data_IF_321324323991
#
_entry.id   IF_321324323991
#
_cell.length_a   1.000
_cell.length_b   1.000
_cell.length_c   1.000
_cell.angle_alpha   90.00
_cell.angle_beta   90.00
_cell.angle_gamma   90.00
#
_symmetry.space_group_name_H-M   'P 1'
#
loop_
_entity.id
_entity.type
_entity.pdbx_description
1 polymer ?
#
# COMPACT_ATOMS: atom_id res chain seq x y z
N UNK A 1 -26.77 95.00 8.20
CA UNK A 1 -27.93 94.31 8.00
C UNK A 1 -27.41 93.32 7.23
N UNK A 2 -27.38 92.07 8.00
CA UNK A 2 -28.63 91.42 7.93
C UNK A 2 -28.79 89.99 6.89
N UNK A 3 -28.94 88.88 8.15
CA UNK A 3 -28.97 88.26 9.11
C UNK A 3 -28.81 86.81 8.64
N UNK A 4 -28.32 85.55 9.72
CA UNK A 4 -29.28 84.87 9.54
C UNK A 4 -29.44 83.11 8.17
N UNK A 5 -28.74 82.21 9.63
CA UNK A 5 -29.22 80.69 8.94
C UNK A 5 -27.93 79.91 8.99
N UNK A 6 -27.59 78.83 9.73
CA UNK A 6 -27.71 77.88 10.18
C UNK A 6 -27.44 76.70 9.14
N UNK A 7 -27.40 75.53 9.59
CA UNK A 7 -27.59 74.16 9.65
C UNK A 7 -26.04 72.95 9.44
N UNK A 8 -26.01 72.71 10.43
CA UNK A 8 -25.13 71.48 10.76
C UNK A 8 -25.32 70.27 10.20
N UNK A 9 -24.30 69.53 9.22
CA UNK A 9 -24.18 67.92 8.86
C UNK A 9 -23.09 67.59 8.99
N UNK A 10 -22.30 67.10 10.37
CA UNK A 10 -21.27 66.30 10.00
C UNK A 10 -21.62 64.45 9.87
N UNK A 11 -21.31 64.42 8.40
CA UNK A 11 -21.09 63.01 7.79
C UNK A 11 -19.84 62.48 7.99
N UNK A 12 -19.88 62.09 9.60
CA UNK A 12 -18.81 61.13 9.82
C UNK A 12 -18.95 59.89 9.43
N UNK A 13 -17.97 59.60 7.83
CA UNK A 13 -17.71 58.25 7.44
C UNK A 13 -16.84 57.72 7.91
N UNK A 14 -17.51 56.32 9.00
CA UNK A 14 -16.44 54.97 9.18
C UNK A 14 -16.14 54.94 8.16
N UNK A 15 -15.13 54.87 6.98
CA UNK A 15 -13.81 53.65 6.90
C UNK A 15 -13.72 52.69 7.73
N UNK A 16 -15.14 51.95 7.81
CA UNK A 16 -14.09 49.98 7.96
C UNK A 16 -13.52 49.85 7.08
N UNK A 17 -11.82 49.67 7.53
CA UNK A 17 -11.19 49.04 6.80
C UNK A 17 -11.12 47.22 6.99
N UNK A 18 -11.97 46.52 6.22
CA UNK A 18 -11.98 45.11 6.16
C UNK A 18 -10.34 44.48 6.03
N UNK A 19 -9.48 44.02 6.55
CA UNK A 19 -8.66 43.59 6.42
C UNK A 19 -8.87 42.02 6.67
N UNK A 20 -8.86 41.82 4.97
CA UNK A 20 -8.67 39.95 4.78
C UNK A 20 -7.40 39.78 4.70
N UNK A 21 -7.15 38.97 6.26
CA UNK A 21 -5.98 38.52 6.22
C UNK A 21 -6.44 36.81 5.45
N UNK A 22 -5.27 36.75 4.24
CA UNK A 22 -5.28 35.87 3.96
C UNK A 22 -4.03 35.41 4.15
N UNK A 23 -4.41 33.69 5.28
CA UNK A 23 -3.71 32.96 5.61
C UNK A 23 -3.18 31.87 4.68
N UNK A 24 -2.12 31.96 3.67
CA UNK A 24 -1.09 30.96 3.08
C UNK A 24 -0.74 30.16 3.96
N UNK A 25 -1.80 29.13 3.96
CA UNK A 25 -1.37 28.08 4.99
C UNK A 25 -0.28 26.98 4.04
N UNK A 26 0.57 27.41 4.40
CA UNK A 26 2.28 26.37 3.54
C UNK A 26 1.52 25.25 4.33
N UNK A 27 0.83 24.22 3.69
CA UNK A 27 1.20 23.06 3.69
C UNK A 27 2.43 22.03 3.36
N UNK A 28 3.74 21.79 4.63
CA UNK A 28 4.32 20.96 4.40
C UNK A 28 4.23 20.26 3.68
N UNK A 29 4.55 19.50 2.27
CA UNK A 29 4.39 18.14 2.20
C UNK A 29 5.27 16.97 3.35
N UNK A 30 4.75 16.88 3.99
CA UNK A 30 5.32 15.71 4.72
C UNK A 30 5.75 14.14 3.92
N UNK A 31 6.97 14.54 4.03
CA UNK A 31 7.91 13.49 2.98
C UNK A 31 6.79 12.03 3.94
N UNK A 32 6.55 10.52 3.43
CA UNK A 32 6.26 9.73 3.88
C UNK A 32 7.56 9.10 4.36
N UNK A 33 7.14 8.56 5.44
CA UNK A 33 8.79 7.69 6.55
C UNK A 33 8.37 6.18 5.32
N UNK A 34 10.25 6.20 5.29
CA UNK A 34 9.86 4.92 4.85
C UNK A 34 10.25 3.80 6.13
N UNK A 35 9.90 2.32 5.70
CA UNK A 35 10.16 1.75 6.86
C UNK A 35 11.13 0.19 6.55
N UNK A 36 12.25 -0.24 6.54
CA UNK A 36 12.85 -1.33 6.37
C UNK A 36 12.71 -2.25 7.14
N UNK A 37 12.01 -3.70 6.37
CA UNK A 37 11.57 -4.49 7.32
C UNK A 37 12.77 -5.43 6.76
N UNK A 38 12.98 -6.72 7.65
CA UNK A 38 13.72 -7.71 7.18
C UNK A 38 13.79 -8.75 7.57
N UNK A 39 13.77 -10.06 7.34
CA UNK A 39 13.89 -12.11 7.46
C UNK A 39 14.90 -12.49 7.10
N UNK A 40 14.84 -13.52 8.27
CA UNK A 40 14.33 -13.55 9.37
C UNK A 40 13.87 -12.73 10.66
N UNK A 41 14.55 -11.42 10.55
CA UNK A 41 14.62 -10.61 11.89
C UNK A 41 15.50 -9.86 11.67
N UNK A 42 16.33 -9.21 12.63
CA UNK A 42 17.59 -8.17 12.05
C UNK A 42 18.65 -8.65 11.90
N UNK A 43 19.23 -7.50 10.83
CA UNK A 43 20.63 -7.95 10.43
C UNK A 43 21.74 -8.63 10.98
N UNK A 44 22.00 -9.81 10.35
CA UNK A 44 23.18 -10.21 10.62
C UNK A 44 24.32 -10.59 9.89
N UNK A 45 25.40 -10.49 10.09
CA UNK A 45 26.50 -10.70 8.42
C UNK A 45 26.99 -11.71 8.36
N UNK A 46 26.07 -13.37 9.19
CA UNK A 46 26.70 -14.40 8.81
C UNK A 46 25.89 -15.30 8.56
N UNK A 47 24.60 -15.04 8.03
CA UNK A 47 23.47 -15.41 8.21
C UNK A 47 22.90 -14.74 6.69
N UNK A 48 21.96 -15.28 5.72
CA UNK A 48 21.47 -14.50 5.00
C UNK A 48 20.20 -13.96 5.30
N UNK A 49 19.90 -12.55 5.20
CA UNK A 49 18.76 -11.91 5.21
C UNK A 49 17.96 -10.96 3.84
N UNK A 50 16.83 -11.20 3.66
CA UNK A 50 16.14 -10.29 3.14
C UNK A 50 15.76 -9.20 3.69
N UNK A 51 16.04 -7.79 3.10
CA UNK A 51 14.62 -6.88 3.50
C UNK A 51 13.98 -6.34 2.42
N UNK A 52 13.10 -5.55 2.48
CA UNK A 52 11.87 -4.89 2.13
C UNK A 52 11.68 -3.59 2.66
N UNK A 53 12.01 -2.31 1.75
CA UNK A 53 11.23 -0.84 2.01
C UNK A 53 10.37 -0.38 1.79
N UNK A 54 9.25 0.14 2.66
CA UNK A 54 8.03 0.36 1.98
C UNK A 54 7.93 1.56 2.48
N UNK A 55 6.54 2.49 2.33
CA UNK A 55 6.29 3.65 2.86
C UNK A 55 5.65 2.93 4.42
N UNK A 56 5.33 3.63 5.59
CA UNK A 56 5.07 2.84 6.89
C UNK A 56 3.27 2.82 6.50
N UNK A 57 3.06 1.79 7.34
CA UNK A 57 3.41 1.19 8.03
C UNK A 57 4.75 -0.17 7.99
N UNK A 58 4.69 0.06 6.66
CA UNK A 58 6.07 -0.94 6.36
C UNK A 58 5.18 -2.57 5.91
N UNK A 59 6.20 -3.19 5.26
CA UNK A 59 5.84 -4.40 5.40
C UNK A 59 6.09 -5.22 6.38
N UNK A 60 5.65 -6.61 6.17
CA UNK A 60 5.36 -7.33 7.46
C UNK A 60 6.23 -8.49 7.08
N UNK A 61 7.43 -9.24 7.69
CA UNK A 61 8.09 -10.79 7.04
C UNK A 61 7.19 -11.60 8.00
N UNK A 62 6.80 -12.81 6.71
CA UNK A 62 5.67 -13.64 7.36
C UNK A 62 5.83 -15.12 6.95
N UNK A 63 7.51 -15.34 6.47
CA UNK A 63 7.96 -16.18 5.68
C UNK A 63 9.17 -16.52 5.59
N UNK A 64 9.99 -17.55 6.09
CA UNK A 64 11.62 -17.49 5.29
C UNK A 64 11.43 -19.10 5.09
N UNK A 65 12.21 -19.70 4.19
CA UNK A 65 12.60 -20.96 4.00
C UNK A 65 14.18 -21.59 3.36
N UNK A 66 13.95 -23.21 3.34
CA UNK A 66 15.14 -23.42 2.17
C UNK A 66 14.34 -24.05 0.85
N UNK A 67 15.35 -23.97 0.20
CA UNK A 67 14.88 -24.61 -1.17
C UNK A 67 14.22 -23.66 -2.23
N UNK A 68 13.57 -23.82 -2.94
CA UNK A 68 12.67 -23.07 -4.22
C UNK A 68 11.31 -22.86 -3.74
N UNK A 69 11.27 -21.30 -4.61
CA UNK A 69 9.63 -21.40 -4.40
C UNK A 69 9.45 -20.65 -6.40
N UNK A 70 8.85 -21.82 -6.30
CA UNK A 70 8.35 -21.68 -7.73
C UNK A 70 7.40 -20.93 -8.43
N UNK A 71 6.45 -20.37 -7.74
CA UNK A 71 5.09 -20.02 -7.67
C UNK A 71 4.19 -21.59 -8.08
N UNK A 72 4.56 -22.28 -7.71
CA UNK A 72 3.77 -23.26 -7.75
C UNK A 72 2.56 -23.49 -6.93
N UNK A 73 1.40 -23.87 -7.00
CA UNK A 73 0.35 -23.99 -5.72
C UNK A 73 -0.34 -24.67 -5.91
N UNK A 74 -0.11 -25.60 -6.98
CA UNK A 74 -0.73 -27.04 -7.15
C UNK A 74 0.17 -28.51 -7.78
N UNK A 75 0.29 -29.29 -7.64
CA UNK A 75 0.78 -30.84 -7.98
C UNK A 75 2.06 -31.51 -7.03
N UNK A 76 2.43 -32.55 -7.90
CA UNK A 76 3.53 -32.93 -6.79
C UNK A 76 4.54 -32.22 -6.03
N UNK A 77 4.31 -31.24 -6.05
CA UNK A 77 5.64 -30.63 -5.30
C UNK A 77 5.22 -29.13 -5.17
N UNK A 78 3.96 -28.85 -4.36
CA UNK A 78 3.85 -27.94 -3.93
C UNK A 78 5.05 -26.78 -3.61
N UNK A 79 5.08 -25.32 -3.64
CA UNK A 79 5.79 -24.11 -3.06
C UNK A 79 5.39 -23.87 -1.20
N UNK A 80 6.52 -24.86 -0.30
CA UNK A 80 6.74 -24.88 1.00
C UNK A 80 6.20 -23.09 1.21
N UNK A 81 5.76 -22.25 0.31
CA UNK A 81 5.36 -20.95 1.26
C UNK A 81 3.49 -20.88 1.50
N UNK A 82 3.19 -21.82 0.47
CA UNK A 82 1.62 -22.11 0.30
C UNK A 82 1.10 -22.67 1.42
N UNK A 83 2.01 -23.55 2.38
CA UNK A 83 1.41 -24.34 3.83
C UNK A 83 1.71 -23.01 4.79
N UNK A 84 2.05 -22.48 4.71
CA UNK A 84 2.25 -20.81 5.51
C UNK A 84 1.69 -20.03 5.30
N UNK A 85 1.40 -19.48 4.29
CA UNK A 85 0.56 -18.39 3.73
C UNK A 85 -0.92 -18.52 3.80
N UNK A 86 -1.64 -20.23 3.82
CA UNK A 86 -2.46 -20.53 4.23
C UNK A 86 -3.38 -20.22 2.48
N UNK A 87 -4.74 -21.01 2.49
CA UNK A 87 -6.02 -21.19 2.35
C UNK A 87 -6.60 -19.47 1.00
N UNK A 88 -6.49 -20.02 0.09
CA UNK A 88 -6.85 -18.36 -0.77
C UNK A 88 -5.45 -17.66 -1.13
N UNK A 89 -4.78 -17.96 -1.16
CA UNK A 89 -3.58 -17.26 -1.40
C UNK A 89 -3.51 -17.91 -3.21
N UNK A 90 -2.95 -16.88 -4.29
CA UNK A 90 -2.61 -17.42 -5.33
C UNK A 90 -1.80 -16.80 -5.99
N UNK A 91 -0.65 -17.11 -7.00
CA UNK A 91 0.82 -16.12 -7.46
C UNK A 91 0.04 -15.60 -8.69
N UNK A 92 -0.01 -14.47 -8.89
CA UNK A 92 -0.39 -13.21 -9.50
C UNK A 92 0.56 -13.22 -10.52
N UNK A 93 1.70 -12.60 -10.02
CA UNK A 93 3.09 -12.63 -11.08
C UNK A 93 4.70 -12.91 -10.62
N UNK A 94 5.22 -13.94 -11.48
CA UNK A 94 6.69 -14.18 -11.20
C UNK A 94 7.68 -13.29 -12.47
N UNK A 95 8.36 -12.89 -11.44
CA UNK A 95 9.23 -11.73 -12.25
C UNK A 95 10.39 -12.30 -13.62
N UNK A 96 10.14 -13.58 -14.05
CA UNK A 96 11.10 -14.50 -14.37
C UNK A 96 10.09 -15.15 -15.84
N UNK A 97 8.28 -15.13 -15.14
CA UNK A 97 7.53 -15.06 -16.19
C UNK A 97 6.72 -14.32 -17.03
N UNK A 98 7.05 -14.27 -18.64
CA UNK A 98 6.21 -13.72 -19.66
C UNK A 98 5.54 -12.20 -19.20
N UNK A 99 4.63 -11.64 -19.46
CA UNK A 99 4.22 -10.16 -19.70
C UNK A 99 4.39 -9.70 -18.11
N UNK A 100 5.16 -8.71 -17.90
CA UNK A 100 5.44 -8.61 -16.24
C UNK A 100 4.37 -7.58 -15.60
N UNK A 101 3.25 -7.98 -14.62
CA UNK A 101 2.77 -7.45 -13.78
C UNK A 101 3.29 -7.04 -12.63
N UNK A 102 4.81 -7.75 -12.07
CA UNK A 102 5.58 -7.41 -11.11
C UNK A 102 7.10 -6.89 -11.86
N UNK A 103 7.60 -5.93 -11.87
CA UNK A 103 8.44 -5.02 -12.26
C UNK A 103 9.44 -5.60 -11.22
N UNK A 104 10.80 -6.08 -11.03
CA UNK A 104 11.91 -6.39 -10.46
C UNK A 104 13.51 -5.77 -10.73
N UNK A 105 13.77 -4.72 -10.30
CA UNK A 105 15.46 -4.03 -10.24
C UNK A 105 16.11 -4.92 -10.15
N UNK A 106 17.66 -5.14 -10.09
CA UNK A 106 18.77 -5.80 -9.43
C UNK A 106 19.01 -7.23 -9.59
N UNK A 107 17.92 -8.11 -10.45
CA UNK A 107 17.90 -9.90 -10.43
C UNK A 107 19.60 -9.67 -10.45
N UNK A 108 20.10 -11.26 -10.62
CA UNK A 108 21.37 -11.44 -10.45
C UNK A 108 22.09 -10.38 -9.26
N UNK A 109 21.67 -9.28 -8.65
CA UNK A 109 22.57 -8.39 -8.18
C UNK A 109 22.03 -8.46 -6.15
N UNK A 110 22.50 -7.73 -5.30
CA UNK A 110 21.86 -7.66 -3.82
C UNK A 110 21.21 -7.20 -3.39
N UNK A 111 20.45 -5.97 -4.12
CA UNK A 111 19.78 -4.98 -4.04
C UNK A 111 19.27 -3.97 -5.57
N UNK A 112 17.96 -4.24 -5.19
CA UNK A 112 16.88 -3.27 -6.14
C UNK A 112 15.68 -2.53 -5.73
N UNK A 113 15.23 -2.35 -6.92
CA UNK A 113 13.83 -2.14 -6.87
C UNK A 113 12.61 -3.14 -7.33
N UNK A 114 11.57 -2.96 -6.33
CA UNK A 114 10.60 -3.72 -7.18
C UNK A 114 9.45 -2.39 -7.41
N UNK A 115 8.56 -2.98 -8.09
CA UNK A 115 7.36 -2.68 -8.37
C UNK A 115 6.42 -3.19 -9.09
N UNK A 116 4.79 -3.26 -9.15
CA UNK A 116 3.93 -4.01 -9.77
C UNK A 116 2.49 -3.18 -9.80
N UNK A 117 1.56 -3.40 -10.86
CA UNK A 117 0.21 -3.05 -11.08
C UNK A 117 -0.55 -4.79 -11.45
N UNK A 118 -1.27 -3.96 -10.44
CA UNK A 118 -2.44 -5.80 -10.18
C UNK A 118 -3.20 -5.57 -11.46
N UNK A 119 -3.34 -6.88 -11.74
CA UNK A 119 -4.00 -7.57 -13.08
C UNK A 119 -5.84 -6.99 -12.48
N UNK A 120 -6.70 -6.91 -13.29
CA UNK A 120 -7.92 -6.28 -13.02
C UNK A 120 -8.32 -7.77 -12.10
N UNK A 121 -8.96 -7.46 -11.19
CA UNK A 121 -9.76 -8.21 -10.33
C UNK A 121 -11.02 -9.04 -11.09
N UNK A 122 -11.08 -10.11 -10.93
CA UNK A 122 -12.91 -10.35 -11.15
C UNK A 122 -13.98 -9.36 -10.66
N UNK A 123 -15.08 -9.14 -11.24
CA UNK A 123 -16.16 -8.46 -11.24
C UNK A 123 -16.27 -8.81 -9.97
N UNK A 124 -16.86 -7.36 -8.86
CA UNK A 124 -16.97 -8.12 -7.56
C UNK A 124 -15.89 -8.02 -6.80
N UNK A 125 -14.75 -8.67 -7.41
CA UNK A 125 -14.13 -9.31 -6.47
C UNK A 125 -12.42 -7.68 -6.17
N UNK A 126 -11.51 -8.01 -5.37
CA UNK A 126 -10.17 -7.40 -5.43
C UNK A 126 -9.16 -7.96 -4.59
N UNK A 127 -8.01 -7.85 -5.01
CA UNK A 127 -7.19 -8.52 -4.96
C UNK A 127 -6.56 -7.36 -3.45
N UNK A 128 -6.18 -8.77 -2.31
CA UNK A 128 -6.11 -8.00 -0.89
C UNK A 128 -4.80 -9.16 0.03
N UNK A 129 -4.11 -8.94 0.58
CA UNK A 129 -3.13 -9.34 1.37
C UNK A 129 -1.78 -9.93 0.31
N UNK A 130 -1.48 -8.76 -0.42
CA UNK A 130 -0.10 -8.91 -1.27
C UNK A 130 0.66 -9.65 -0.33
N UNK A 131 1.40 -10.50 -0.64
CA UNK A 131 2.86 -11.23 -0.53
C UNK A 131 3.98 -10.86 -1.56
N UNK A 132 4.51 -10.27 -1.14
CA UNK A 132 6.26 -10.15 -1.91
C UNK A 132 6.99 -11.18 -1.74
N UNK A 133 7.61 -12.31 -2.41
CA UNK A 133 8.51 -13.12 -1.96
C UNK A 133 9.62 -12.99 -2.93
N UNK A 134 11.00 -13.44 -2.22
CA UNK A 134 12.28 -12.81 -2.93
C UNK A 134 12.97 -14.26 -2.86
N UNK A 135 13.67 -14.72 -4.02
CA UNK A 135 14.54 -16.32 -3.80
C UNK A 135 15.86 -15.68 -4.06
N UNK A 136 16.54 -16.21 -3.32
CA UNK A 136 18.09 -15.92 -3.74
C UNK A 136 18.51 -16.66 -4.82
N UNK A 137 19.69 -16.52 -5.71
CA UNK A 137 20.23 -17.38 -6.27
C UNK A 137 20.78 -18.53 -5.47
N UNK A 138 21.06 -19.70 -5.95
CA UNK A 138 21.41 -20.61 -4.97
C UNK A 138 23.21 -20.42 -4.45
N UNK A 139 23.37 -19.93 -3.18
CA UNK A 139 24.72 -19.72 -3.02
C UNK A 139 25.41 -20.81 -2.10
N UNK A 140 25.93 -21.58 -3.33
CA UNK A 140 26.78 -22.72 -2.57
C UNK A 140 27.54 -23.79 -4.35
N UNK A 141 27.60 -23.00 -5.00
CA UNK A 141 29.14 -23.47 -5.49
C UNK A 141 30.08 -23.62 -4.93
N UNK A 142 30.82 -24.65 -5.25
CA UNK A 142 31.79 -25.32 -4.20
C UNK A 142 33.26 -24.56 -3.49
N UNK A 143 32.99 -23.52 -4.48
CA UNK A 143 34.53 -22.30 -3.77
C UNK A 143 33.50 -21.12 -2.98
N UNK A 144 32.58 -20.89 -2.59
CA UNK A 144 32.06 -19.82 -2.48
C UNK A 144 31.56 -19.86 -1.02
N UNK A 145 31.89 -19.35 0.42
CA UNK A 145 31.84 -18.96 2.04
C UNK A 145 30.19 -20.42 2.03
N UNK A 146 29.77 -20.92 2.54
CA UNK A 146 28.44 -21.59 2.90
C UNK A 146 28.28 -20.59 3.58
N UNK A 147 27.12 -19.55 3.23
CA UNK A 147 26.02 -18.64 3.59
C UNK A 147 24.82 -19.31 4.34
N UNK A 148 24.83 -19.24 5.66
CA UNK A 148 23.68 -20.20 6.05
C UNK A 148 23.52 -19.12 6.35
N UNK A 149 21.63 -19.88 6.14
CA UNK A 149 20.11 -18.88 6.42
C UNK A 149 19.05 -19.33 5.17
N UNK A 150 18.19 -18.56 5.22
CA UNK A 150 16.73 -18.93 4.29
C UNK A 150 17.44 -18.62 2.82
N UNK A 151 16.77 -19.44 1.84
CA UNK A 151 16.98 -19.15 0.83
C UNK A 151 15.85 -18.28 0.18
N UNK A 152 14.84 -18.04 0.70
CA UNK A 152 13.98 -17.38 0.40
C UNK A 152 13.11 -16.56 1.01
N UNK A 153 12.58 -15.86 1.28
CA UNK A 153 11.88 -14.90 2.39
C UNK A 153 10.14 -13.83 1.72
N UNK A 154 9.28 -14.15 2.70
CA UNK A 154 8.17 -13.20 2.03
C UNK A 154 7.99 -12.43 2.84
N UNK A 155 7.43 -11.37 2.41
CA UNK A 155 6.87 -10.35 3.05
C UNK A 155 5.21 -9.41 2.24
N UNK A 156 4.54 -9.75 3.62
CA UNK A 156 3.26 -9.23 3.62
C UNK A 156 3.20 -7.83 3.36
N UNK A 157 2.77 -6.86 2.35
CA UNK A 157 3.31 -5.66 1.73
C UNK A 157 1.94 -4.93 2.52
N UNK A 158 1.75 -3.74 3.34
CA UNK A 158 0.88 -3.21 3.74
C UNK A 158 -0.06 -2.21 2.37
N UNK A 159 -1.16 -1.87 3.71
CA UNK A 159 -2.33 -1.64 1.75
C UNK A 159 -1.81 -0.28 1.49
N UNK A 160 -2.29 -0.61 -0.20
CA UNK A 160 -1.67 0.40 -0.94
C UNK A 160 -0.10 0.34 -1.29
N UNK A 161 0.59 -0.37 -0.80
CA UNK A 161 2.21 -0.19 -1.19
C UNK A 161 2.29 -1.67 -2.67
N UNK A 162 2.56 -0.42 -3.68
CA UNK A 162 2.29 -1.21 -5.28
C UNK A 162 4.41 -1.07 -5.84
N UNK A 163 4.93 -0.44 -4.66
CA UNK A 163 6.56 -0.34 -5.20
C UNK A 163 7.47 0.06 -3.94
N UNK A 164 8.80 -0.36 -3.61
CA UNK A 164 9.85 -0.11 -3.07
C UNK A 164 11.17 -0.70 -3.21
N UNK A 165 12.28 -0.79 -2.12
CA UNK A 165 13.15 -1.72 -2.78
C UNK A 165 13.49 -2.76 -1.32
N UNK A 166 14.41 -3.21 -2.37
CA UNK A 166 14.59 -4.98 -2.18
C UNK A 166 16.32 -4.87 -1.61
N UNK A 167 16.97 -5.53 -0.37
CA UNK A 167 17.91 -6.10 -0.20
C UNK A 167 18.52 -7.72 0.32
N UNK A 168 19.06 -7.91 -0.26
CA UNK A 168 20.02 -9.27 0.23
C UNK A 168 21.27 -9.67 0.61
N UNK A 169 21.58 -9.45 2.30
CA UNK A 169 22.82 -9.81 2.53
C UNK A 169 23.48 -11.44 2.48
N UNK A 170 24.69 -10.68 2.64
CA UNK A 170 25.58 -12.33 2.43
C UNK A 170 25.61 -12.79 1.44
N UNK A 171 26.33 -11.93 0.36
CA UNK A 171 26.99 -12.07 -1.08
C UNK A 171 25.98 -12.80 -2.22
N UNK A 172 24.77 -13.11 -1.61
CA UNK A 172 23.91 -14.12 -2.80
C UNK A 172 22.97 -12.90 -3.51
N UNK A 173 23.06 -13.24 -4.60
CA UNK A 173 22.07 -12.37 -5.60
C UNK A 173 20.38 -13.04 -5.58
N UNK A 174 19.86 -12.09 -6.03
CA UNK A 174 18.66 -12.21 -6.47
C UNK A 174 18.14 -13.16 -7.57
N UNK A 175 17.53 -14.31 -7.42
CA UNK A 175 17.11 -15.59 -8.56
C UNK A 175 15.76 -14.75 -9.87
N UNK A 176 14.95 -14.81 -8.90
CA UNK A 176 13.45 -14.01 -9.14
C UNK A 176 13.23 -13.36 -7.69
N UNK A 177 11.52 -13.01 -7.75
CA UNK A 177 11.00 -12.65 -6.79
C UNK A 177 9.38 -12.97 -7.33
N UNK A 178 8.34 -13.68 -6.30
CA UNK A 178 7.08 -13.64 -6.87
C UNK A 178 5.96 -13.18 -5.90
N UNK A 179 4.85 -12.62 -6.57
CA UNK A 179 3.79 -11.72 -6.43
C UNK A 179 2.50 -12.43 -6.06
N UNK A 180 2.25 -12.83 -4.89
CA UNK A 180 1.04 -13.72 -4.35
C UNK A 180 -0.09 -12.52 -3.84
N UNK A 181 -1.32 -13.15 -3.77
CA UNK A 181 -2.32 -12.49 -2.88
C UNK A 181 -3.80 -13.33 -3.19
N UNK A 182 -4.86 -12.78 -2.66
CA UNK A 182 -5.85 -13.21 -2.00
C UNK A 182 -6.67 -12.75 -2.84
N UNK A 183 -7.90 -13.43 -3.39
CA UNK A 183 -9.33 -12.29 -4.27
C UNK A 183 -9.91 -12.02 -2.63
N UNK A 184 -10.44 -10.81 -2.74
CA UNK A 184 -11.53 -10.75 -1.16
C UNK A 184 -13.10 -10.07 -2.10
N UNK A 185 -14.18 -10.45 -1.48
CA UNK A 185 -14.97 -9.64 -2.43
C UNK A 185 -15.37 -7.53 -1.88
N UNK A 186 -15.24 -7.18 -2.83
CA UNK A 186 -15.38 -5.54 -3.13
C UNK A 186 -16.21 -5.57 -2.43
N UNK A 187 -15.95 -4.49 -1.25
CA UNK A 187 -16.86 -3.69 -0.80
C UNK A 187 -17.78 -2.59 -1.69
N UNK A 188 -18.85 -3.45 -1.83
CA UNK A 188 -20.12 -2.26 -2.72
C UNK A 188 -19.88 -1.10 -1.81
N UNK A 189 -19.87 -0.31 -2.22
CA UNK A 189 -20.74 0.70 -1.65
C UNK A 189 -22.24 0.80 -1.52
N UNK A 190 -22.48 0.48 -0.48
CA UNK A 190 -24.22 0.21 -0.40
C UNK A 190 -24.75 1.42 -1.19
N UNK A 191 -25.46 1.22 -1.96
CA UNK A 191 -25.80 2.64 -2.86
C UNK A 191 -26.52 3.67 -2.04
N UNK A 192 -25.91 4.84 -1.99
CA UNK A 192 -26.50 5.49 -1.41
C UNK A 192 -28.10 5.57 -1.70
N UNK A 193 -28.59 5.23 -2.65
CA UNK A 193 -30.10 5.34 -2.65
C UNK A 193 -30.80 4.00 -1.51
N UNK A 194 -30.17 3.65 -0.75
CA UNK A 194 -30.68 3.12 0.58
C UNK A 194 -31.28 4.21 1.62
N UNK A 195 -29.92 5.25 1.87
CA UNK A 195 -29.93 5.95 2.71
C UNK A 195 -30.71 7.17 2.35
N UNK A 196 -30.87 7.17 1.03
CA UNK A 196 -31.54 8.59 0.28
C UNK A 196 -33.33 8.04 0.08
N UNK A 197 -33.61 6.49 0.25
CA UNK A 197 -34.91 6.09 0.39
C UNK A 197 -35.49 6.07 1.59
N UNK A 198 -34.73 5.42 2.50
CA UNK A 198 -34.84 5.75 4.16
C UNK A 198 -35.06 7.39 4.28
N UNK A 199 -33.82 8.37 4.23
CA UNK A 199 -34.06 9.72 4.65
C UNK A 199 -35.36 10.31 3.75
N UNK A 200 -35.57 10.03 2.79
CA UNK A 200 -37.32 10.40 1.84
C UNK A 200 -38.42 10.09 1.90
N UNK A 201 -38.51 8.32 3.00
CA UNK A 201 -39.57 8.06 3.67
C UNK A 201 -39.98 8.99 4.94
N UNK A 202 -38.91 9.07 5.72
CA UNK A 202 -38.61 9.70 6.60
C UNK A 202 -39.10 11.38 6.55
N UNK A 203 -39.07 12.00 5.18
CA UNK A 203 -38.93 13.25 5.15
C UNK A 203 -40.69 13.15 4.76
N UNK A 204 -41.23 12.49 3.96
CA UNK A 204 -42.76 12.40 3.76
C UNK A 204 -43.50 12.31 4.68
N UNK A 205 -42.78 11.47 5.94
CA UNK A 205 -43.75 10.67 6.83
C UNK A 205 -44.26 12.22 7.93
N UNK A 206 -42.74 12.69 8.03
CA UNK A 206 -42.60 14.19 8.65
C UNK A 206 -43.76 15.25 8.05
N UNK A 207 -43.77 15.47 6.62
CA UNK A 207 -44.76 16.32 6.53
C UNK A 207 -45.79 15.75 6.34
N UNK A 208 -46.60 14.80 6.37
CA UNK A 208 -47.86 14.16 6.57
C UNK A 208 -48.72 14.43 8.27
N UNK A 209 -47.36 14.62 9.19
CA UNK A 209 -47.96 14.81 10.25
C UNK A 209 -48.23 16.10 10.62
N UNK A 210 -47.43 17.16 9.44
CA UNK A 210 -47.56 18.60 10.12
C UNK A 210 -48.95 18.79 9.01
N UNK A 211 -49.85 18.41 8.37
CA UNK A 211 -51.07 18.65 7.68
C UNK A 211 -52.26 18.01 8.79
N UNK A 212 -51.99 17.33 10.01
CA UNK A 212 -53.08 17.22 10.97
C UNK A 212 -52.84 17.40 12.26
N UNK A 213 -52.23 18.11 12.34
CA UNK A 213 -52.24 19.49 13.36
C UNK A 213 -52.52 20.69 12.76
#
# INVERSE_FOLDING_TARGET
MGGKGSIMHSVSGRLGAVVLAIFVSMAGAAGAATVKTFCPGAASATTRQFSVTTIAPGATCVATGLGNISGNANGARPDPIFGVLGAGYQLIDKSDSGPAVLNVSGVSGTSGLWSFILPAAPAGMIWTNLVLAFKSGQGGGGSKPKVTGPDWAAFLLPSGASSGLWSISGQQSLSHANLYGQLAPAAVPLPAAGVLMVGALGAFAAVRRRRRA
#
